data_IF_934820963382
#
_entry.id   IF_934820963382
#
_cell.length_a   1.000
_cell.length_b   1.000
_cell.length_c   1.000
_cell.angle_alpha   90.00
_cell.angle_beta   90.00
_cell.angle_gamma   90.00
#
_symmetry.space_group_name_H-M   'P 1'
#
loop_
_entity.id
_entity.type
_entity.pdbx_description
1 polymer ?
#
# COMPACT_ATOMS: atom_id res chain seq x y z
N UNK A 1 27.05 25.17 39.80
CA UNK A 1 25.97 25.39 38.88
C UNK A 1 25.02 24.20 38.87
N UNK A 2 24.16 24.07 39.43
CA UNK A 2 23.01 23.22 38.80
C UNK A 2 22.87 23.18 37.62
N UNK A 3 23.45 22.25 36.65
CA UNK A 3 22.67 22.12 35.04
C UNK A 3 21.53 21.80 35.05
N UNK A 4 20.48 22.66 34.89
CA UNK A 4 19.29 22.92 34.86
C UNK A 4 18.65 21.80 33.14
N UNK A 5 18.45 20.95 32.97
CA UNK A 5 17.98 20.28 31.91
C UNK A 5 16.95 20.93 31.59
N UNK A 6 17.00 21.18 30.33
CA UNK A 6 15.34 21.51 29.63
C UNK A 6 14.41 20.73 29.81
N UNK A 7 13.13 20.67 29.78
CA UNK A 7 12.59 19.86 30.48
C UNK A 7 11.94 19.22 28.95
N UNK A 8 11.64 17.81 28.55
CA UNK A 8 11.08 17.34 27.66
C UNK A 8 9.88 17.54 26.72
N UNK A 9 10.13 17.95 25.50
CA UNK A 9 9.25 18.52 24.75
C UNK A 9 7.71 17.60 24.89
N UNK A 10 7.09 18.95 24.99
CA UNK A 10 5.75 18.47 25.58
C UNK A 10 5.05 17.53 24.35
N UNK A 11 3.88 16.19 25.24
CA UNK A 11 3.53 15.38 24.39
C UNK A 11 2.36 15.97 22.99
N UNK A 12 2.08 16.72 23.92
CA UNK A 12 0.76 17.11 22.83
C UNK A 12 0.45 19.14 23.44
N UNK A 13 -0.55 19.66 22.37
CA UNK A 13 -0.62 20.60 23.02
C UNK A 13 -2.45 20.62 22.80
N UNK A 14 -2.78 21.06 24.43
CA UNK A 14 -4.13 21.35 24.52
C UNK A 14 -5.01 22.58 25.19
N UNK A 15 -5.69 22.65 24.74
CA UNK A 15 -6.33 24.04 24.15
C UNK A 15 -7.66 23.54 25.56
N UNK A 16 -7.64 24.73 27.00
CA UNK A 16 -8.94 24.69 27.27
C UNK A 16 -10.26 25.81 27.08
N UNK A 17 -11.13 26.06 27.04
CA UNK A 17 -12.12 26.74 27.51
C UNK A 17 -12.76 26.34 27.95
N UNK A 18 -12.73 27.72 29.16
CA UNK A 18 -13.57 27.21 30.97
C UNK A 18 -14.17 28.84 31.28
N UNK A 19 -14.76 28.81 31.80
CA UNK A 19 -14.88 30.49 32.66
C UNK A 19 -14.29 30.48 34.07
N UNK A 20 -14.74 29.70 34.58
CA UNK A 20 -14.37 28.96 36.13
C UNK A 20 -12.61 29.24 36.06
N UNK A 21 -12.30 30.45 36.60
CA UNK A 21 -10.81 30.33 36.48
C UNK A 21 -9.73 29.33 37.43
N UNK A 22 -10.90 28.09 38.70
CA UNK A 22 -10.46 27.71 39.32
C UNK A 22 -10.46 26.13 38.74
N UNK A 23 -11.17 26.23 37.94
CA UNK A 23 -11.00 24.88 36.78
C UNK A 23 -10.23 24.93 36.14
N UNK A 24 -9.91 26.04 35.14
CA UNK A 24 -8.38 26.49 34.14
C UNK A 24 -7.15 26.10 34.97
N UNK A 25 -7.06 26.57 36.25
CA UNK A 25 -5.65 26.13 36.79
C UNK A 25 -5.98 25.11 37.32
N UNK A 26 -6.80 24.16 37.94
CA UNK A 26 -7.04 22.68 37.97
C UNK A 26 -6.41 21.68 36.89
N UNK A 27 -7.11 21.80 35.95
CA UNK A 27 -6.69 21.35 34.65
C UNK A 27 -5.77 21.70 34.17
N UNK A 28 -5.15 22.91 33.93
CA UNK A 28 -3.67 23.10 33.68
C UNK A 28 -2.75 22.79 33.79
N UNK A 29 -3.01 22.79 36.15
CA UNK A 29 -2.00 21.48 36.56
C UNK A 29 -1.90 20.29 36.25
N UNK A 30 -3.03 19.78 36.27
CA UNK A 30 -3.15 18.32 36.52
C UNK A 30 -2.28 17.80 34.39
N UNK A 31 -3.28 18.25 33.97
CA UNK A 31 -2.47 18.35 32.62
C UNK A 31 -1.25 18.48 32.30
N UNK A 32 -0.58 19.57 32.81
CA UNK A 32 1.08 20.05 32.69
C UNK A 32 1.51 19.10 33.49
N UNK A 33 1.52 18.24 34.80
CA UNK A 33 2.33 17.44 35.61
C UNK A 33 2.01 15.75 34.78
N UNK A 34 1.06 15.88 33.44
CA UNK A 34 1.32 14.21 32.38
C UNK A 34 1.71 15.10 31.38
N UNK A 35 3.03 16.24 31.31
CA UNK A 35 3.48 16.41 29.90
C UNK A 35 2.88 17.05 29.01
N UNK A 36 1.72 17.50 29.12
CA UNK A 36 0.61 18.27 28.20
C UNK A 36 1.05 19.51 28.42
N UNK A 37 0.90 20.17 26.84
CA UNK A 37 1.50 21.84 26.79
C UNK A 37 -0.29 22.23 26.84
N UNK A 38 -0.43 23.24 27.93
CA UNK A 38 -2.12 23.65 28.18
C UNK A 38 -1.78 24.98 27.82
N UNK A 39 -2.96 25.46 27.03
CA UNK A 39 -3.27 26.72 27.00
C UNK A 39 -4.93 26.84 27.24
N UNK A 40 -5.51 28.34 28.60
CA UNK A 40 -6.32 28.52 28.74
C UNK A 40 -7.07 29.41 28.36
N UNK A 41 -8.33 29.99 27.90
CA UNK A 41 -9.37 30.86 27.37
C UNK A 41 -10.44 30.72 28.71
N UNK A 42 -10.93 32.08 29.00
CA UNK A 42 -12.27 32.05 29.10
C UNK A 42 -13.32 32.43 28.16
N UNK A 43 -12.91 32.49 27.53
CA UNK A 43 -13.74 33.14 26.11
C UNK A 43 -13.75 32.20 25.06
N UNK A 44 -14.84 32.12 24.05
CA UNK A 44 -14.84 31.38 23.24
C UNK A 44 -14.31 31.96 21.84
N UNK A 45 -14.12 33.63 21.55
CA UNK A 45 -14.08 33.93 20.82
C UNK A 45 -12.60 34.22 21.06
N UNK A 46 -11.65 34.71 21.80
CA UNK A 46 -10.22 34.50 22.11
C UNK A 46 -9.64 32.98 21.62
N UNK A 47 -10.30 31.90 22.15
CA UNK A 47 -10.05 30.49 21.68
C UNK A 47 -10.34 29.85 20.37
N UNK A 48 -11.24 30.49 19.56
CA UNK A 48 -11.34 30.65 18.31
C UNK A 48 -9.98 31.41 17.51
N UNK A 49 -9.68 32.57 17.62
CA UNK A 49 -8.42 33.19 17.44
C UNK A 49 -7.11 32.50 17.21
N UNK A 50 -7.18 31.70 18.60
CA UNK A 50 -5.93 31.45 19.18
C UNK A 50 -5.47 30.13 18.41
N UNK A 51 -6.73 29.53 18.03
CA UNK A 51 -6.58 28.10 17.46
C UNK A 51 -5.46 28.39 16.09
N UNK A 52 -6.17 29.22 14.94
CA UNK A 52 -5.69 28.91 13.55
C UNK A 52 -4.04 29.63 13.59
N UNK A 53 -3.60 30.22 15.31
CA UNK A 53 -2.39 30.67 15.18
C UNK A 53 -1.27 29.32 15.81
N UNK A 54 -1.47 28.94 16.47
CA UNK A 54 -0.82 28.09 17.50
C UNK A 54 -1.53 26.04 17.04
N UNK A 55 -0.83 25.47 16.86
CA UNK A 55 -0.95 24.15 17.19
C UNK A 55 -1.85 23.43 18.16
N UNK A 56 -2.93 23.04 17.89
CA UNK A 56 -4.12 22.67 18.96
C UNK A 56 -4.08 20.93 18.62
N UNK A 57 -3.38 19.68 19.62
CA UNK A 57 -4.03 18.55 19.38
C UNK A 57 -5.66 18.16 20.04
N UNK A 58 -5.79 18.79 21.07
CA UNK A 58 -7.28 18.68 21.44
C UNK A 58 -7.49 19.53 21.70
N UNK A 59 -9.14 19.76 22.41
CA UNK A 59 -9.40 20.74 22.83
C UNK A 59 -10.86 20.31 24.08
N UNK A 60 -10.41 20.93 25.49
CA UNK A 60 -11.54 20.72 25.94
C UNK A 60 -12.67 22.12 26.43
N UNK A 61 -13.82 21.92 26.15
CA UNK A 61 -14.32 22.95 25.95
C UNK A 61 -15.72 22.95 26.98
N UNK A 62 -16.19 23.79 27.88
CA UNK A 62 -17.10 23.98 28.33
C UNK A 62 -18.68 24.45 27.82
N UNK A 63 -19.54 23.67 27.98
CA UNK A 63 -20.73 24.31 27.23
C UNK A 63 -21.01 25.78 27.27
N UNK A 64 -21.04 26.45 28.49
CA UNK A 64 -21.70 27.03 29.37
C UNK A 64 -20.36 28.39 29.73
N UNK A 65 -19.93 29.51 28.04
CA UNK A 65 -19.09 30.21 28.15
C UNK A 65 -19.45 31.60 28.30
N UNK A 66 -19.23 32.65 28.76
CA UNK A 66 -20.20 34.11 28.91
C UNK A 66 -20.31 34.67 27.68
N UNK A 67 -19.35 34.08 26.53
CA UNK A 67 -19.61 35.30 25.48
C UNK A 67 -20.56 34.20 24.25
N UNK A 68 -20.67 33.62 24.53
CA UNK A 68 -20.96 32.43 22.75
C UNK A 68 -21.69 30.76 23.90
N UNK A 69 -22.28 30.10 22.66
CA UNK A 69 -22.57 28.50 23.82
C UNK A 69 -21.23 27.81 22.98
N UNK A 70 -20.65 27.00 23.95
CA UNK A 70 -19.55 25.99 23.91
C UNK A 70 -19.97 25.39 22.25
N UNK A 71 -21.20 24.81 22.12
CA UNK A 71 -22.12 24.44 20.90
C UNK A 71 -21.71 24.89 19.60
N UNK A 72 -21.84 26.29 20.04
CA UNK A 72 -20.95 27.40 18.96
C UNK A 72 -19.74 27.59 18.42
N UNK A 73 -18.93 27.35 19.53
CA UNK A 73 -17.63 27.34 19.09
C UNK A 73 -17.09 26.15 18.45
N UNK A 74 -18.00 24.85 18.92
CA UNK A 74 -17.73 23.42 18.53
C UNK A 74 -18.09 23.49 16.81
N UNK A 75 -18.99 23.90 16.35
CA UNK A 75 -19.89 24.29 14.99
C UNK A 75 -18.66 25.09 14.35
N UNK A 76 -18.49 26.18 14.79
CA UNK A 76 -17.38 27.03 13.93
C UNK A 76 -15.88 26.48 13.86
N UNK A 77 -15.55 25.68 14.62
CA UNK A 77 -13.93 24.54 14.64
C UNK A 77 -14.66 23.87 13.86
N UNK A 78 -16.07 22.81 13.74
CA UNK A 78 -15.88 21.87 12.90
C UNK A 78 -16.01 21.77 11.56
N UNK A 79 -16.72 23.19 11.03
CA UNK A 79 -16.62 23.97 9.72
C UNK A 79 -15.73 24.56 9.43
N UNK A 80 -14.65 24.31 9.71
CA UNK A 80 -13.05 25.09 9.16
C UNK A 80 -11.92 23.96 9.16
N UNK A 81 -11.91 23.58 7.49
CA UNK A 81 -11.04 22.68 7.04
C UNK A 81 -9.68 22.39 7.94
N UNK A 82 -9.06 23.41 8.52
CA UNK A 82 -7.97 23.69 9.26
C UNK A 82 -8.12 22.71 10.45
N UNK A 83 -9.43 23.07 11.13
CA UNK A 83 -9.91 23.22 12.81
C UNK A 83 -11.05 21.77 13.02
N UNK A 84 -11.41 21.20 11.76
CA UNK A 84 -12.37 20.40 12.07
C UNK A 84 -11.49 18.88 12.46
N UNK A 85 -10.40 18.36 12.13
CA UNK A 85 -10.33 17.38 12.71
C UNK A 85 -9.95 16.81 13.77
N UNK A 86 -9.83 18.16 14.67
CA UNK A 86 -9.04 18.87 16.31
C UNK A 86 -10.10 17.42 17.08
N UNK A 87 -10.38 16.99 18.13
CA UNK A 87 -10.72 16.59 18.60
C UNK A 87 -11.55 17.42 19.71
N UNK A 88 -12.82 17.42 20.01
CA UNK A 88 -12.94 18.46 20.69
C UNK A 88 -13.91 17.34 22.16
N UNK A 89 -13.43 17.76 23.21
CA UNK A 89 -14.08 17.37 24.34
C UNK A 89 -14.80 18.51 24.95
N UNK A 90 -16.32 17.68 25.38
CA UNK A 90 -17.15 18.86 25.85
C UNK A 90 -17.19 18.62 27.46
N UNK A 91 -16.99 19.84 28.45
CA UNK A 91 -17.17 19.44 29.71
C UNK A 91 -18.26 20.35 30.37
N UNK A 92 -19.41 19.96 30.71
CA UNK A 92 -20.72 20.13 31.03
C UNK A 92 -21.33 20.12 32.17
N UNK A 93 -21.84 20.77 33.49
CA UNK A 93 -22.63 20.36 33.91
C UNK A 93 -24.13 19.67 33.99
N UNK A 94 -24.64 19.52 32.57
CA UNK A 94 -25.63 19.12 31.99
C UNK A 94 -25.59 17.61 32.34
N UNK A 95 -26.11 16.56 32.55
CA UNK A 95 -26.15 15.32 32.44
C UNK A 95 -27.57 14.91 31.89
N UNK A 96 -28.06 15.56 31.35
CA UNK A 96 -29.15 14.70 30.08
C UNK A 96 -28.64 14.06 29.02
N UNK A 97 -29.41 12.55 28.51
CA UNK A 97 -28.58 12.65 27.32
C UNK A 97 -29.20 12.87 26.37
N UNK A 98 -30.26 14.56 26.35
CA UNK A 98 -30.16 14.95 24.92
C UNK A 98 -29.23 16.25 24.82
N UNK A 99 -28.57 16.30 25.95
CA UNK A 99 -26.82 17.41 25.51
C UNK A 99 -26.16 16.55 24.83
N UNK A 100 -25.98 15.26 25.65
CA UNK A 100 -24.76 14.40 25.21
C UNK A 100 -24.92 13.71 23.61
N UNK A 101 -26.66 13.44 23.00
CA UNK A 101 -26.31 13.16 21.34
C UNK A 101 -26.48 14.65 20.70
N UNK A 102 -26.66 15.51 21.28
CA UNK A 102 -26.78 16.82 20.41
C UNK A 102 -25.13 17.31 20.38
N UNK A 103 -24.48 17.27 21.15
CA UNK A 103 -22.67 17.33 21.23
C UNK A 103 -22.29 16.41 20.15
N UNK A 104 -22.76 15.01 20.02
CA UNK A 104 -21.87 14.45 18.68
C UNK A 104 -22.17 14.60 17.66
N UNK A 105 -23.66 14.99 17.28
CA UNK A 105 -24.11 15.34 16.16
C UNK A 105 -23.48 16.94 15.75
N UNK A 106 -23.04 17.35 16.58
CA UNK A 106 -22.17 18.56 15.85
C UNK A 106 -20.70 18.29 15.85
N UNK A 107 -20.49 17.11 15.98
CA UNK A 107 -18.88 16.75 15.68
C UNK A 107 -18.03 16.39 16.69
N UNK A 108 -18.63 16.20 18.14
CA UNK A 108 -17.42 16.42 19.04
C UNK A 108 -17.12 15.00 19.31
N UNK A 109 -16.12 14.93 19.59
CA UNK A 109 -15.33 13.53 19.71
C UNK A 109 -15.64 12.60 20.87
N UNK A 110 -15.79 13.75 22.15
CA UNK A 110 -16.08 12.78 23.65
C UNK A 110 -16.76 13.85 24.57
N UNK A 111 -17.42 13.59 25.29
CA UNK A 111 -18.33 13.99 26.53
C UNK A 111 -17.52 13.56 28.06
N UNK A 112 -17.44 14.45 28.78
CA UNK A 112 -16.97 14.36 30.19
C UNK A 112 -17.77 15.78 31.19
N UNK A 113 -18.98 14.74 31.95
CA UNK A 113 -19.83 15.64 33.16
C UNK A 113 -19.06 15.99 34.33
N UNK A 114 -18.99 17.49 34.54
CA UNK A 114 -19.05 17.58 35.69
C UNK A 114 -19.80 17.61 37.14
N UNK A 115 -19.40 17.12 38.16
CA UNK A 115 -17.70 16.81 38.65
C UNK A 115 -17.20 15.96 38.07
N UNK A 116 -15.46 16.27 37.73
CA UNK A 116 -15.17 14.84 36.66
C UNK A 116 -13.78 14.23 37.63
N UNK A 117 -13.28 13.06 37.68
CA UNK A 117 -12.21 12.57 38.18
C UNK A 117 -11.00 12.45 37.42
N UNK A 118 -9.93 13.28 38.04
CA UNK A 118 -8.96 13.03 37.03
C UNK A 118 -8.11 12.48 36.12
N UNK A 119 -8.74 10.96 36.87
CA UNK A 119 -8.36 9.73 35.97
C UNK A 119 -9.36 9.61 34.64
N UNK A 120 -10.31 9.98 34.38
CA UNK A 120 -11.49 10.08 33.58
C UNK A 120 -10.87 10.87 32.77
N UNK A 121 -10.53 12.32 32.80
CA UNK A 121 -10.13 13.27 32.11
C UNK A 121 -8.44 12.58 31.13
N UNK A 122 -7.87 12.13 31.86
CA UNK A 122 -6.73 11.77 31.19
C UNK A 122 -6.92 10.47 29.85
N UNK A 123 -7.98 9.73 30.42
CA UNK A 123 -8.49 8.11 29.94
C UNK A 123 -8.93 8.78 28.69
N UNK A 124 -10.22 9.82 28.70
CA UNK A 124 -10.51 10.20 27.95
C UNK A 124 -9.27 11.28 26.01
N UNK A 125 -8.70 12.15 26.90
CA UNK A 125 -7.88 12.60 26.16
C UNK A 125 -6.60 11.67 25.46
N UNK A 126 -6.38 10.59 26.48
CA UNK A 126 -5.35 9.81 25.53
C UNK A 126 -6.11 8.96 24.34
N UNK A 127 -7.26 8.21 24.73
CA UNK A 127 -8.44 7.70 23.74
C UNK A 127 -8.38 8.36 22.61
N UNK A 128 -8.21 10.03 22.77
CA UNK A 128 -8.57 10.92 21.61
C UNK A 128 -7.38 10.71 20.74
N UNK A 129 -6.59 11.01 21.51
CA UNK A 129 -5.08 11.28 21.02
C UNK A 129 -4.37 9.66 20.04
N UNK A 130 -4.75 8.85 20.48
CA UNK A 130 -4.61 7.56 19.65
C UNK A 130 -5.44 7.14 18.82
N UNK A 131 -6.77 7.60 18.54
CA UNK A 131 -7.27 7.83 17.53
C UNK A 131 -6.48 8.62 16.47
N UNK A 132 -6.40 9.74 16.92
CA UNK A 132 -5.54 10.46 15.59
C UNK A 132 -4.75 10.35 15.04
N UNK A 133 -3.69 9.73 15.88
CA UNK A 133 -2.53 9.15 15.72
C UNK A 133 -3.03 7.33 14.63
N UNK A 134 -4.11 7.16 15.11
CA UNK A 134 -4.28 5.69 13.99
C UNK A 134 -4.47 6.23 13.03
N UNK A 135 -5.62 7.36 12.59
CA UNK A 135 -6.13 7.82 11.77
C UNK A 135 -5.02 8.49 10.73
N UNK A 136 -3.93 9.31 11.55
CA UNK A 136 -2.48 9.65 10.48
C UNK A 136 -2.06 8.54 10.06
N UNK A 137 -1.42 7.80 10.38
CA UNK A 137 -0.74 6.20 9.97
C UNK A 137 -2.20 5.69 8.69
N UNK A 138 -2.86 5.62 9.02
CA UNK A 138 -4.03 4.77 7.91
C UNK A 138 -3.69 5.97 6.83
N UNK A 139 -4.09 6.94 6.55
CA UNK A 139 -3.77 7.97 5.87
C UNK A 139 -2.99 7.82 5.14
N UNK A 140 -1.61 8.06 5.61
CA UNK A 140 -0.35 7.68 5.22
C UNK A 140 0.06 6.26 4.75
N UNK A 141 -0.58 5.15 5.36
CA UNK A 141 -0.62 3.77 4.95
C UNK A 141 -0.96 3.81 3.06
N UNK A 142 -2.39 4.30 3.13
CA UNK A 142 -3.13 4.28 2.35
C UNK A 142 -2.30 5.65 1.39
N UNK A 143 -1.82 6.40 1.20
CA UNK A 143 -0.86 6.88 0.24
C UNK A 143 -0.02 6.19 -0.03
N UNK A 144 0.97 5.01 0.21
CA UNK A 144 1.99 4.67 0.64
C UNK A 144 1.78 3.41 -0.66
N UNK A 145 0.34 2.67 -0.14
CA UNK A 145 -0.04 1.83 -1.15
C UNK A 145 -0.23 1.95 -2.45
N UNK A 146 -1.32 3.55 -2.69
CA UNK A 146 -1.54 3.84 -3.81
C UNK A 146 -0.30 4.17 -4.54
N UNK A 147 0.88 4.92 -4.28
CA UNK A 147 2.07 5.22 -4.85
C UNK A 147 2.88 3.52 -5.54
N UNK A 148 2.28 2.77 -4.47
CA UNK A 148 3.13 1.31 -4.76
C UNK A 148 2.26 0.68 -5.87
N UNK A 149 1.15 0.91 -5.87
CA UNK A 149 0.18 0.07 -6.81
C UNK A 149 0.51 0.94 -8.49
N UNK A 150 0.50 2.21 -8.28
CA UNK A 150 1.21 2.96 -9.50
C UNK A 150 2.36 2.44 -9.72
N UNK A 151 3.65 2.51 -8.98
CA UNK A 151 4.80 1.98 -9.98
C UNK A 151 4.94 0.47 -10.32
N UNK A 152 3.75 -0.59 -9.37
CA UNK A 152 3.31 -1.42 -10.35
C UNK A 152 2.79 -1.40 -11.63
N UNK A 153 1.92 -0.26 -11.71
CA UNK A 153 0.99 -0.81 -13.07
C UNK A 153 1.66 0.15 -13.82
N UNK A 154 2.72 1.17 -13.94
CA UNK A 154 3.84 1.42 -14.00
C UNK A 154 4.83 0.29 -15.23
N UNK A 155 5.61 -0.58 -14.36
CA UNK A 155 6.66 -1.49 -14.56
C UNK A 155 6.17 -2.63 -14.84
N UNK A 156 4.64 -2.98 -15.08
CA UNK A 156 4.10 -4.14 -15.92
C UNK A 156 3.62 -3.20 -17.23
N UNK A 157 3.17 -2.33 -17.57
CA UNK A 157 2.95 -1.72 -18.76
C UNK A 157 4.02 -1.28 -19.88
N UNK A 158 5.46 -1.54 -19.02
CA UNK A 158 6.64 -1.08 -19.85
C UNK A 158 7.20 -2.56 -19.94
N UNK A 159 7.00 -3.67 -18.93
CA UNK A 159 7.65 -4.75 -18.92
C UNK A 159 6.72 -5.18 -20.09
N UNK A 160 5.49 -5.34 -20.51
CA UNK A 160 4.75 -5.92 -21.80
C UNK A 160 4.81 -5.03 -22.93
N UNK A 161 5.16 -4.06 -23.16
CA UNK A 161 5.78 -2.83 -24.11
C UNK A 161 6.68 -3.64 -24.68
N UNK A 162 7.96 -4.05 -23.84
CA UNK A 162 8.94 -4.67 -24.26
C UNK A 162 9.04 -6.02 -24.63
N UNK A 163 8.39 -6.88 -23.78
CA UNK A 163 8.39 -8.08 -24.45
C UNK A 163 6.90 -8.75 -25.35
N UNK A 164 6.10 -7.36 -26.19
CA UNK A 164 5.48 -7.66 -27.31
C UNK A 164 5.93 -7.02 -28.81
N UNK A 165 7.33 -6.37 -27.74
CA UNK A 165 8.26 -5.49 -29.38
C UNK A 165 9.21 -6.59 -29.74
N UNK A 166 9.75 -7.52 -28.91
CA UNK A 166 10.79 -8.18 -29.04
C UNK A 166 10.16 -9.55 -30.41
N UNK A 167 10.63 -9.84 -31.37
CA UNK A 167 10.82 -10.97 -32.52
C UNK A 167 10.96 -12.17 -31.70
N UNK A 168 11.75 -12.52 -30.80
CA UNK A 168 11.68 -13.49 -30.02
C UNK A 168 10.89 -13.96 -29.20
N UNK A 169 10.42 -15.39 -29.08
CA UNK A 169 9.20 -15.72 -28.23
C UNK A 169 10.09 -16.02 -26.50
N UNK A 170 9.37 -15.36 -26.23
CA UNK A 170 9.62 -14.71 -24.32
C UNK A 170 8.43 -15.41 -23.46
N UNK A 171 9.04 -16.63 -22.57
CA UNK A 171 8.11 -16.99 -21.17
C UNK A 171 9.29 -16.92 -20.39
N UNK A 172 8.12 -17.01 -19.55
CA UNK A 172 8.41 -17.38 -17.75
C UNK A 172 7.33 -18.21 -17.08
N UNK A 173 8.12 -18.86 -16.60
CA UNK A 173 7.20 -20.48 -16.02
C UNK A 173 7.95 -21.08 -14.54
N UNK A 174 7.01 -21.30 -13.91
CA UNK A 174 6.93 -21.80 -12.61
C UNK A 174 6.59 -22.98 -12.34
N UNK A 175 7.36 -23.71 -11.68
CA UNK A 175 7.38 -25.02 -11.86
C UNK A 175 5.92 -25.65 -10.80
N UNK A 176 5.28 -27.22 -10.96
CA UNK A 176 3.89 -27.02 -10.50
C UNK A 176 4.44 -28.23 -9.93
N UNK A 177 4.57 -28.64 -8.73
CA UNK A 177 5.09 -29.59 -8.09
C UNK A 177 4.10 -30.66 -7.18
N UNK A 178 4.19 -31.94 -7.02
CA UNK A 178 3.73 -32.66 -6.74
C UNK A 178 3.33 -32.92 -5.15
N UNK A 179 2.86 -32.78 -4.51
CA UNK A 179 2.76 -32.11 -2.84
C UNK A 179 3.51 -33.42 -1.95
N UNK A 180 3.31 -35.08 -2.48
CA UNK A 180 3.76 -35.59 -2.10
C UNK A 180 5.24 -36.11 -2.53
N UNK A 181 5.79 -36.14 -4.03
CA UNK A 181 6.90 -36.11 -4.18
C UNK A 181 7.68 -34.97 -4.06
N UNK A 182 7.04 -34.28 -4.19
CA UNK A 182 8.09 -32.43 -4.63
C UNK A 182 8.62 -32.46 -6.17
N UNK A 183 8.59 -33.41 -6.97
CA UNK A 183 9.09 -33.46 -8.18
C UNK A 183 7.92 -32.54 -9.20
N UNK A 184 8.49 -31.84 -10.10
CA UNK A 184 7.59 -31.03 -10.94
C UNK A 184 6.88 -31.60 -11.99
N UNK A 185 5.92 -31.59 -11.71
CA UNK A 185 4.52 -32.52 -12.53
C UNK A 185 3.94 -31.82 -13.68
N UNK A 186 4.13 -30.66 -13.46
CA UNK A 186 3.93 -29.54 -14.94
C UNK A 186 4.23 -28.33 -14.38
N UNK A 187 4.37 -27.04 -15.77
CA UNK A 187 4.60 -25.87 -15.26
C UNK A 187 3.45 -24.83 -15.76
N UNK A 188 3.39 -23.68 -14.74
CA UNK A 188 2.08 -22.97 -14.98
C UNK A 188 3.09 -21.26 -15.12
N UNK A 189 2.54 -20.70 -16.83
CA UNK A 189 2.92 -19.89 -17.64
C UNK A 189 2.60 -18.32 -16.51
N UNK A 190 3.98 -17.46 -16.22
CA UNK A 190 3.77 -16.50 -15.20
C UNK A 190 4.08 -15.65 -16.58
N UNK A 191 4.10 -15.14 -17.24
CA UNK A 191 4.93 -14.49 -18.33
C UNK A 191 4.61 -14.89 -19.63
N UNK A 192 4.02 -14.40 -20.92
CA UNK A 192 4.01 -14.92 -22.22
C UNK A 192 4.26 -13.96 -23.02
N UNK A 193 4.69 -13.45 -24.37
CA UNK A 193 4.64 -12.26 -25.53
C UNK A 193 4.09 -13.66 -26.21
N UNK A 194 3.44 -12.37 -27.30
CA UNK A 194 2.71 -12.69 -28.61
C UNK A 194 3.54 -13.65 -29.58
N UNK A 195 4.98 -13.90 -29.66
CA UNK A 195 5.62 -14.68 -30.29
C UNK A 195 5.45 -16.39 -29.86
N UNK A 196 5.85 -16.23 -28.52
CA UNK A 196 6.13 -17.60 -27.87
C UNK A 196 5.20 -17.96 -27.79
N UNK A 197 3.02 -17.71 -27.65
CA UNK A 197 2.12 -17.89 -27.75
C UNK A 197 1.91 -18.78 -28.85
N UNK A 198 2.07 -17.78 -29.96
CA UNK A 198 1.82 -18.20 -31.70
C UNK A 198 2.65 -19.68 -31.62
N UNK A 199 3.81 -19.51 -30.78
CA UNK A 199 4.48 -20.81 -31.35
C UNK A 199 3.74 -22.19 -30.45
N UNK A 200 3.39 -22.08 -29.56
CA UNK A 200 2.59 -23.59 -28.94
C UNK A 200 1.02 -23.25 -28.95
N UNK A 201 0.61 -22.64 -30.41
CA UNK A 201 -0.60 -22.78 -31.06
C UNK A 201 -1.81 -21.64 -30.02
N UNK A 202 -1.46 -21.12 -29.27
CA UNK A 202 -2.83 -20.55 -28.58
C UNK A 202 -2.57 -19.17 -28.14
N UNK A 203 -3.39 -18.82 -27.44
CA UNK A 203 -3.87 -17.33 -26.74
C UNK A 203 -3.06 -17.53 -25.43
N UNK A 204 -2.79 -15.83 -25.36
CA UNK A 204 -1.49 -15.49 -24.39
C UNK A 204 -2.80 -15.67 -22.81
N UNK A 205 -4.09 -15.67 -23.22
CA UNK A 205 -5.04 -15.94 -22.25
C UNK A 205 -5.35 -16.90 -21.67
N UNK A 206 -5.01 -18.36 -22.55
CA UNK A 206 -4.86 -19.70 -21.83
C UNK A 206 -4.05 -20.13 -21.53
N UNK A 207 -2.62 -19.72 -21.74
CA UNK A 207 -1.45 -19.68 -20.92
C UNK A 207 -1.32 -19.41 -19.76
N UNK A 208 -1.95 -17.96 -19.86
CA UNK A 208 -1.43 -17.96 -17.76
C UNK A 208 -1.99 -18.39 -16.98
N UNK A 209 -1.31 -18.77 -16.06
CA UNK A 209 -1.54 -19.33 -14.63
C UNK A 209 -2.53 -20.92 -15.08
N UNK A 210 -2.12 -21.09 -15.90
CA UNK A 210 -3.08 -22.39 -16.07
C UNK A 210 -1.82 -23.84 -16.15
N UNK A 211 -1.60 -24.98 -15.64
CA UNK A 211 -0.85 -25.78 -15.63
C UNK A 211 -1.21 -26.78 -16.77
N UNK A 212 -1.03 -26.14 -17.95
CA UNK A 212 -0.83 -27.08 -18.87
C UNK A 212 0.17 -26.82 -19.75
N UNK A 213 1.32 -27.01 -19.27
CA UNK A 213 2.28 -26.01 -20.15
C UNK A 213 3.00 -27.56 -20.83
N UNK A 214 2.99 -28.46 -20.10
CA UNK A 214 4.05 -30.32 -20.15
C UNK A 214 3.04 -31.01 -21.35
N UNK A 215 2.09 -30.69 -21.84
CA UNK A 215 1.54 -31.03 -23.09
C UNK A 215 1.89 -30.51 -24.12
N UNK A 216 1.76 -29.00 -24.03
CA UNK A 216 2.47 -28.64 -25.10
C UNK A 216 3.81 -28.41 -25.54
N UNK A 217 4.54 -28.20 -24.10
CA UNK A 217 6.16 -28.15 -24.82
C UNK A 217 6.51 -29.47 -25.47
N UNK A 218 5.83 -30.63 -25.05
CA UNK A 218 6.02 -32.24 -25.51
C UNK A 218 5.87 -32.39 -26.97
N UNK A 219 4.27 -31.41 -27.30
CA UNK A 219 4.30 -31.28 -28.50
C UNK A 219 5.37 -30.46 -29.45
N UNK A 220 5.99 -29.72 -29.30
CA UNK A 220 7.00 -29.01 -30.00
C UNK A 220 8.93 -29.74 -29.80
N UNK A 221 8.56 -30.79 -28.79
CA UNK A 221 9.96 -31.73 -28.93
C UNK A 221 10.05 -32.58 -27.61
N UNK A 222 9.61 -33.75 -27.42
CA UNK A 222 9.50 -34.70 -26.90
C UNK A 222 10.12 -34.25 -25.41
N UNK A 223 11.48 -34.17 -25.47
CA UNK A 223 12.97 -34.18 -24.54
C UNK A 223 12.15 -32.35 -23.73
N UNK A 224 11.75 -31.24 -24.69
CA UNK A 224 11.63 -29.77 -24.15
C UNK A 224 11.50 -29.88 -22.50
N UNK A 225 10.53 -30.80 -21.74
CA UNK A 225 9.98 -30.59 -20.56
C UNK A 225 10.70 -30.74 -19.64
N UNK A 226 11.34 -32.35 -19.87
CA UNK A 226 12.51 -33.10 -18.92
C UNK A 226 13.80 -31.63 -18.91
N UNK A 227 14.21 -31.59 -19.98
CA UNK A 227 15.34 -30.47 -20.05
C UNK A 227 15.09 -29.27 -19.36
N UNK A 228 13.46 -28.61 -19.42
CA UNK A 228 13.38 -27.36 -18.15
C UNK A 228 13.43 -28.23 -17.38
N UNK A 229 12.77 -28.95 -16.88
CA UNK A 229 13.03 -29.59 -15.24
C UNK A 229 14.54 -29.74 -14.89
N UNK A 230 15.25 -30.16 -15.65
CA UNK A 230 16.85 -30.08 -15.00
C UNK A 230 17.22 -28.55 -15.44
N UNK A 231 17.10 -27.80 -15.62
CA UNK A 231 16.67 -26.16 -15.45
C UNK A 231 16.61 -25.62 -14.23
N UNK A 232 15.85 -26.58 -13.46
CA UNK A 232 14.85 -25.71 -12.34
C UNK A 232 15.68 -26.59 -11.38
N UNK A 233 15.83 -27.63 -11.88
CA UNK A 233 16.59 -28.25 -10.27
C UNK A 233 17.81 -27.92 -9.97
N UNK A 234 19.06 -28.13 -11.49
CA UNK A 234 19.88 -27.86 -11.30
C UNK A 234 20.62 -26.27 -11.54
N UNK A 235 19.71 -25.65 -11.64
CA UNK A 235 20.27 -24.05 -12.10
C UNK A 235 21.20 -24.12 -13.09
N UNK A 236 21.30 -25.16 -13.72
CA UNK A 236 22.25 -25.24 -15.45
C UNK A 236 21.58 -24.52 -16.28
N UNK A 237 21.98 -23.36 -17.00
CA UNK A 237 20.68 -23.01 -18.26
C UNK A 237 21.46 -23.94 -19.49
N UNK A 238 20.38 -24.27 -20.02
CA UNK A 238 19.94 -24.81 -21.55
C UNK A 238 20.76 -23.68 -22.47
N UNK A 239 20.82 -24.33 -23.48
CA UNK A 239 20.82 -23.74 -25.09
C UNK A 239 20.82 -24.37 -25.80
N UNK A 240 19.56 -24.76 -26.99
CA UNK A 240 19.49 -25.98 -27.95
C UNK A 240 18.66 -25.30 -28.96
N UNK A 241 19.28 -26.03 -30.19
CA UNK A 241 18.61 -25.84 -31.45
C UNK A 241 17.31 -27.18 -31.53
N UNK A 242 16.30 -26.71 -32.13
CA UNK A 242 15.29 -27.64 -32.63
C UNK A 242 15.13 -27.11 -34.00
N UNK A 243 13.95 -28.51 -34.57
CA UNK A 243 13.61 -28.20 -36.16
C UNK A 243 12.46 -29.09 -35.93
N UNK A 244 11.77 -27.80 -36.38
CA UNK A 244 10.06 -28.39 -36.67
C UNK A 244 9.58 -28.08 -38.04
N UNK A 245 8.84 -29.04 -38.10
CA UNK A 245 8.29 -29.36 -39.49
C UNK A 245 6.80 -29.19 -39.56
N UNK A 246 5.92 -28.50 -40.36
CA UNK A 246 4.28 -28.47 -40.18
C UNK A 246 4.36 -28.43 -41.60
N UNK A 247 3.78 -29.51 -42.33
CA UNK A 247 2.69 -29.96 -43.91
C UNK A 247 3.61 -29.30 -44.83
N UNK A 248 4.90 -27.85 -44.94
CA UNK A 248 5.41 -27.57 -46.24
C UNK A 248 6.39 -26.43 -45.78
N UNK A 249 6.34 -26.20 -44.69
CA UNK A 249 7.21 -25.23 -44.17
C UNK A 249 8.07 -26.02 -42.89
N UNK A 250 9.73 -25.44 -42.94
CA UNK A 250 10.36 -26.24 -42.28
C UNK A 250 11.21 -24.55 -41.15
N UNK A 251 10.81 -24.81 -40.09
CA UNK A 251 11.34 -24.15 -39.10
C UNK A 251 12.86 -24.56 -38.35
N UNK A 252 13.65 -23.92 -37.78
CA UNK A 252 14.51 -23.97 -37.15
C UNK A 252 14.47 -22.70 -35.70
N UNK A 253 14.45 -22.96 -34.83
CA UNK A 253 14.51 -22.66 -33.13
C UNK A 253 15.72 -22.56 -32.26
N UNK A 254 16.20 -21.72 -31.71
CA UNK A 254 17.40 -21.28 -30.60
C UNK A 254 16.54 -21.35 -29.34
N UNK A 255 16.29 -22.19 -28.44
CA UNK A 255 16.08 -21.94 -27.32
C UNK A 255 17.12 -21.80 -26.37
N UNK A 256 16.87 -20.82 -25.49
CA UNK A 256 17.42 -20.57 -24.03
C UNK A 256 16.52 -20.58 -23.18
N UNK A 257 17.18 -21.39 -21.94
CA UNK A 257 16.56 -21.35 -20.43
C UNK A 257 17.58 -21.43 -19.72
N UNK A 258 16.76 -20.22 -18.57
CA UNK A 258 17.87 -20.17 -17.49
C UNK A 258 16.67 -20.39 -16.39
N UNK A 259 17.22 -20.80 -15.03
CA UNK A 259 16.81 -20.85 -13.64
C UNK A 259 16.46 -19.31 -13.44
N UNK A 260 15.05 -19.55 -12.60
CA UNK A 260 14.63 -17.98 -12.27
C UNK A 260 13.72 -18.54 -11.28
N UNK A 261 13.97 -18.48 -9.93
CA UNK A 261 12.91 -18.72 -8.16
C UNK A 261 12.87 -20.59 -8.66
N UNK A 262 11.65 -20.46 -8.16
CA UNK A 262 11.20 -22.05 -8.76
C UNK A 262 10.90 -22.40 -10.13
N UNK A 263 11.30 -21.87 -10.90
CA UNK A 263 10.98 -21.78 -12.36
C UNK A 263 12.10 -21.34 -13.37
N UNK A 264 11.86 -21.28 -14.90
CA UNK A 264 12.61 -20.75 -15.66
C UNK A 264 11.80 -19.35 -16.81
N UNK A 265 12.84 -18.96 -16.81
CA UNK A 265 12.82 -18.20 -18.61
C UNK A 265 12.89 -18.97 -19.36
N UNK A 266 12.30 -18.54 -20.71
CA UNK A 266 12.61 -19.02 -21.64
C UNK A 266 12.53 -18.36 -22.97
N UNK A 267 13.68 -17.91 -23.69
CA UNK A 267 13.82 -17.07 -25.09
C UNK A 267 14.39 -18.21 -26.24
N UNK A 268 13.13 -18.40 -27.31
CA UNK A 268 12.97 -18.84 -28.56
C UNK A 268 13.06 -17.88 -29.74
N UNK A 269 14.87 -17.81 -30.13
CA UNK A 269 14.51 -17.17 -31.14
C UNK A 269 14.32 -18.31 -33.14
N UNK A 270 13.59 -17.28 -33.68
CA UNK A 270 13.88 -17.94 -35.02
C UNK A 270 15.14 -17.90 -35.88
N UNK A 271 15.95 -18.82 -35.92
CA UNK A 271 17.04 -18.82 -36.70
C UNK A 271 16.94 -19.48 -38.47
N UNK A 272 15.60 -19.66 -38.53
CA UNK A 272 15.70 -20.20 -39.66
C UNK A 272 16.19 -19.91 -41.01
N UNK A 273 16.23 -18.49 -41.21
CA UNK A 273 17.12 -17.77 -42.36
C UNK A 273 18.66 -18.00 -42.34
N UNK A 274 18.61 -17.66 -41.17
CA UNK A 274 20.48 -18.39 -40.89
C UNK A 274 20.51 -20.05 -41.32
N UNK A 275 19.99 -20.83 -40.71
CA UNK A 275 20.51 -22.19 -41.06
C UNK A 275 19.62 -22.62 -42.40
N UNK A 276 18.96 -22.07 -43.54
CA UNK A 276 18.51 -22.26 -44.75
C UNK A 276 19.60 -21.36 -45.44
N UNK A 277 20.83 -20.58 -45.35
CA UNK A 277 21.96 -20.07 -45.71
C UNK A 277 23.22 -20.72 -45.10
N UNK A 278 23.17 -21.34 -44.53
CA UNK A 278 24.57 -22.59 -44.50
C UNK A 278 24.61 -23.34 -45.28
N UNK A 279 22.83 -24.67 -45.32
CA UNK A 279 22.61 -25.14 -46.45
C UNK A 279 22.45 -25.18 -47.93
N UNK A 280 22.37 -23.81 -48.23
CA UNK A 280 22.47 -23.36 -49.95
C UNK A 280 23.56 -21.99 -50.14
N UNK A 281 24.27 -21.92 -50.33
CA UNK A 281 25.33 -20.81 -50.12
C UNK A 281 25.30 -20.37 -51.72
N UNK A 282 24.85 -20.42 -52.50
CA UNK A 282 24.76 -19.65 -54.12
C UNK A 282 23.64 -18.91 -53.99
N UNK A 283 22.41 -18.37 -52.93
CA UNK A 283 21.95 -16.55 -52.75
C UNK A 283 22.70 -15.43 -52.71
N UNK A 284 23.63 -15.74 -52.38
CA UNK A 284 24.31 -14.64 -52.34
C UNK A 284 24.81 -13.41 -53.90
N UNK A 285 24.34 -14.41 -54.69
CA UNK A 285 24.87 -13.85 -56.08
C UNK A 285 24.02 -12.25 -56.94
N UNK A 286 22.45 -12.77 -55.98
CA UNK A 286 21.09 -11.86 -56.43
C UNK A 286 20.70 -10.91 -55.80
N UNK A 287 21.35 -10.08 -54.95
CA UNK A 287 21.14 -8.57 -54.33
C UNK A 287 22.11 -7.48 -54.81
#
# INVERSE_FOLDING_TARGET
MIKVTPPPPPRCNILIVEDMISIQQYLTKLLSKHGYKVRSFSNGKMALNSIRHNPTDIILLDIKIPDMNGYEVCKALKADEVTSEIPIIFLSALDEPIDKVKAFNLGCSDYITKPFEPEEILARIKTQLTIQEQKKQLKEEIEHHKKTAEILYQSRALLASLLNSSKDGIAAIEAVRDALTEEINDFCCLVVNSVFAKLLGQKRTNLMNQPTLKHLLNQLTPTLFDSLVEVVETGKAIEQEFYWENHHEQFWYYLTAVKFNDGCSITVCDITKFKLLEFNPKMESHL
#
